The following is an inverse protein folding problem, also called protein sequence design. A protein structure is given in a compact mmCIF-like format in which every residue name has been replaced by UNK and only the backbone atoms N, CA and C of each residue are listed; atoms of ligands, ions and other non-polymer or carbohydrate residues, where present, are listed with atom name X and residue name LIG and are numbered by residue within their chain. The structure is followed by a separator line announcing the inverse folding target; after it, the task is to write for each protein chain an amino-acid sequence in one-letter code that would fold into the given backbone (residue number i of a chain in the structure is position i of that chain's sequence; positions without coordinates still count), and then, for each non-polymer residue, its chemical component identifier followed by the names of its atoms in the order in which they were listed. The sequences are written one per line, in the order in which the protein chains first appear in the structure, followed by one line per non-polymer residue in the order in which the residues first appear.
data_IF_508015817961
#
_entry.id   IF_508015817961
#
_cell.length_a   1.000
_cell.length_b   1.000
_cell.length_c   1.000
_cell.angle_alpha   90.00
_cell.angle_beta   90.00
_cell.angle_gamma   90.00
#
_symmetry.space_group_name_H-M   'P 1'
#
loop_
_entity.id
_entity.type
_entity.pdbx_description
1 polymer ?
#
# COMPACT_ATOMS: atom_id res chain seq x y z
N UNK A 1 14.85 -22.55 -3.26
CA UNK A 1 13.72 -22.13 -3.95
C UNK A 1 12.04 -21.56 -3.45
N UNK A 2 12.06 -20.42 -4.44
CA UNK A 2 10.87 -19.33 -3.94
C UNK A 2 9.85 -19.66 -3.72
N UNK A 3 9.08 -19.47 -2.57
CA UNK A 3 7.82 -19.78 -1.93
C UNK A 3 6.89 -18.84 -2.01
N UNK A 4 5.79 -19.17 -2.44
CA UNK A 4 4.54 -18.17 -1.81
C UNK A 4 3.75 -18.48 -0.60
N UNK A 5 4.41 -17.58 -0.06
CA UNK A 5 3.92 -17.59 1.69
C UNK A 5 2.31 -16.95 2.06
N UNK A 6 2.25 -15.97 1.44
CA UNK A 6 0.90 -15.30 1.80
C UNK A 6 0.22 -14.74 0.07
N UNK A 7 -0.85 -14.59 0.48
CA UNK A 7 -1.71 -13.76 -0.82
C UNK A 7 -3.00 -12.99 0.39
N UNK A 8 -2.64 -11.39 0.41
CA UNK A 8 -3.64 -10.77 0.79
C UNK A 8 -3.92 -9.28 0.26
N UNK A 9 -5.40 -9.02 0.61
CA UNK A 9 -6.02 -8.06 -0.24
C UNK A 9 -6.33 -6.42 0.49
N UNK A 10 -6.25 -5.36 0.29
CA UNK A 10 -6.45 -4.49 1.45
C UNK A 10 -7.08 -3.36 0.28
N UNK A 11 -8.20 -2.30 0.94
CA UNK A 11 -7.91 -1.34 0.29
C UNK A 11 -7.25 -0.35 0.02
N UNK A 12 -7.23 0.49 -0.16
CA UNK A 12 -6.00 1.45 -0.60
C UNK A 12 -6.00 3.04 -0.41
N UNK A 13 -7.19 3.37 -0.25
CA UNK A 13 -8.10 4.82 -0.44
C UNK A 13 -7.17 5.62 1.24
N UNK A 14 -6.58 6.48 -0.19
CA UNK A 14 -5.72 7.71 1.26
C UNK A 14 -6.35 8.49 2.10
N UNK A 15 -7.67 8.95 2.03
CA UNK A 15 -8.30 9.15 3.64
C UNK A 15 -7.96 7.92 4.63
N UNK A 16 -8.40 6.95 4.34
CA UNK A 16 -8.43 6.07 5.84
C UNK A 16 -7.09 5.97 6.40
N UNK A 17 -5.94 6.60 5.80
CA UNK A 17 -4.43 6.84 7.05
C UNK A 17 -4.68 8.13 7.48
N UNK A 18 -5.26 8.88 6.94
CA UNK A 18 -5.84 10.14 7.34
C UNK A 18 -6.80 9.87 8.87
N UNK A 19 -7.58 9.57 8.20
CA UNK A 19 -9.02 9.09 9.26
C UNK A 19 -8.23 8.21 10.85
N UNK A 20 -7.70 7.70 10.46
CA UNK A 20 -6.84 6.62 11.24
C UNK A 20 -5.64 7.39 12.28
N UNK A 21 -4.88 8.41 12.02
CA UNK A 21 -4.14 9.25 12.52
C UNK A 21 -5.16 9.86 13.46
N UNK A 22 -6.07 10.71 13.07
CA UNK A 22 -7.07 11.48 13.65
C UNK A 22 -7.73 10.67 14.53
N UNK A 23 -7.96 9.73 14.55
CA UNK A 23 -8.62 8.95 15.69
C UNK A 23 -8.28 7.53 15.94
N UNK A 24 -6.89 7.50 16.26
CA UNK A 24 -6.23 6.60 16.76
C UNK A 24 -7.11 5.35 17.69
N UNK A 25 -7.38 3.68 17.04
CA UNK A 25 -8.39 2.88 17.75
C UNK A 25 -9.84 2.94 17.09
N UNK A 26 -10.13 4.34 16.65
CA UNK A 26 -11.65 4.65 16.61
C UNK A 26 -12.24 3.70 15.64
N UNK A 27 -11.20 3.85 14.17
CA UNK A 27 -11.73 3.74 12.75
C UNK A 27 -11.34 2.34 12.72
N UNK A 28 -13.26 1.60 12.30
CA UNK A 28 -13.12 0.60 11.65
C UNK A 28 -12.00 0.03 10.77
N UNK A 29 -11.65 0.22 9.99
CA UNK A 29 -10.57 0.23 9.42
C UNK A 29 -9.31 -0.29 9.83
N UNK A 30 -8.93 0.54 10.68
CA UNK A 30 -7.62 0.53 11.30
C UNK A 30 -7.65 -1.20 11.94
N UNK A 31 -8.46 -1.61 12.49
CA UNK A 31 -9.00 -2.78 13.24
C UNK A 31 -8.39 -3.71 12.16
N UNK A 32 -9.29 -3.60 10.84
CA UNK A 32 -9.29 -4.97 9.99
C UNK A 32 -7.82 -4.98 9.09
N UNK A 33 -6.81 -3.52 9.48
CA UNK A 33 -5.71 -3.27 8.74
C UNK A 33 -5.20 -4.41 9.49
N UNK A 34 -5.10 -4.17 10.87
CA UNK A 34 -4.13 -5.11 12.14
C UNK A 34 -4.11 -6.25 12.36
N UNK A 35 -5.14 -6.92 11.24
CA UNK A 35 -5.74 -8.58 11.35
C UNK A 35 -4.73 -9.05 9.55
N UNK A 36 -4.99 -7.89 8.84
CA UNK A 36 -3.84 -8.03 7.92
C UNK A 36 -2.61 -8.32 8.04
N UNK A 37 -1.77 -6.99 9.24
CA UNK A 37 -0.67 -6.78 9.76
C UNK A 37 -0.50 -7.75 10.31
N UNK A 38 -1.06 -8.73 11.51
CA UNK A 38 -1.35 -10.44 12.04
C UNK A 38 -0.60 -11.89 11.10
N UNK A 39 -1.48 -11.44 10.28
CA UNK A 39 -1.08 -12.45 8.85
C UNK A 39 0.17 -12.39 8.17
N UNK A 40 0.98 -10.82 8.03
CA UNK A 40 1.94 -10.78 7.16
C UNK A 40 3.20 -10.82 8.12
N UNK A 41 3.30 -10.67 9.55
CA UNK A 41 3.92 -10.93 10.29
C UNK A 41 4.16 -12.45 10.95
N UNK A 42 2.90 -12.71 10.79
CA UNK A 42 2.92 -14.42 10.87
C UNK A 42 3.46 -15.00 9.43
N UNK A 43 3.32 -14.85 8.41
CA UNK A 43 3.65 -15.52 7.41
C UNK A 43 5.65 -15.49 6.91
N UNK A 44 6.07 -14.27 7.66
CA UNK A 44 7.41 -14.00 7.28
C UNK A 44 8.16 -13.71 6.47
N UNK A 45 6.97 -12.67 5.16
CA UNK A 45 7.54 -12.53 3.70
C UNK A 45 8.73 -11.81 3.55
N UNK A 46 10.10 -12.35 3.06
CA UNK A 46 11.24 -11.98 2.18
C UNK A 46 11.05 -10.92 1.79
N UNK A 47 9.93 -10.68 0.59
CA UNK A 47 9.45 -9.58 -0.25
C UNK A 47 8.04 -9.63 -0.13
N UNK A 48 7.59 -8.25 -0.59
CA UNK A 48 5.77 -8.40 -1.23
C UNK A 48 6.16 -7.82 -2.32
N UNK A 49 5.21 -8.51 -3.34
CA UNK A 49 5.37 -7.68 -4.77
C UNK A 49 3.57 -7.32 -4.53
N UNK A 50 3.14 -5.57 -4.77
CA UNK A 50 2.50 -5.35 -4.41
C UNK A 50 1.89 -4.81 -5.53
N UNK A 51 0.54 -5.69 -5.59
CA UNK A 51 -0.24 -5.02 -7.42
C UNK A 51 -1.68 -3.88 -7.39
N UNK A 52 -1.03 -2.66 -7.74
CA UNK A 52 -2.14 -1.60 -7.80
C UNK A 52 -1.87 -0.99 -9.10
N UNK A 53 -3.26 0.04 -8.95
CA UNK A 53 -3.32 1.34 -10.16
C UNK A 53 -2.80 1.96 -9.86
N UNK A 54 -2.41 2.62 -10.46
CA UNK A 54 -1.71 4.62 -10.87
C UNK A 54 -3.19 5.65 -10.91
N UNK A 55 -3.09 6.30 -9.92
CA UNK A 55 -4.16 7.29 -10.11
C UNK A 55 -4.14 8.24 -10.73
N UNK A 56 -3.34 8.81 -11.42
CA UNK A 56 -2.42 9.42 -12.44
C UNK A 56 -1.67 10.36 -11.81
N UNK A 57 -0.79 9.51 -11.24
CA UNK A 57 0.44 10.25 -10.47
C UNK A 57 1.16 10.13 -11.27
N UNK A 58 1.85 8.85 -11.69
CA UNK A 58 2.61 8.78 -13.04
C UNK A 58 2.55 8.07 -13.97
N UNK A 59 1.28 7.58 -14.22
CA UNK A 59 0.45 7.50 -15.82
C UNK A 59 -0.61 8.59 -16.29
N UNK A 60 -0.29 8.97 -17.47
CA UNK A 60 -1.54 9.65 -18.22
C UNK A 60 -1.69 9.23 -19.23
N UNK A 61 -2.38 9.90 -20.16
CA UNK A 61 -3.25 9.68 -21.05
C UNK A 61 -2.13 9.31 -22.26
N UNK A 62 -0.81 9.94 -22.32
CA UNK A 62 0.01 9.79 -23.20
C UNK A 62 1.32 8.87 -23.45
N UNK A 63 0.90 8.47 -22.04
CA UNK A 63 1.81 6.76 -21.31
C UNK A 63 1.06 6.42 -20.29
N UNK A 64 0.11 5.56 -20.85
CA UNK A 64 -0.62 4.74 -19.49
C UNK A 64 -0.69 2.93 -20.12
N UNK A 65 0.68 2.20 -19.49
CA UNK A 65 0.17 0.89 -19.88
C UNK A 65 -0.27 0.16 -19.53
N UNK A 66 -0.58 -1.32 -19.42
CA UNK A 66 -1.48 -2.40 -19.25
C UNK A 66 -1.03 -2.26 -18.01
N UNK A 67 0.43 -2.88 -18.03
CA UNK A 67 1.33 -3.23 -16.86
C UNK A 67 2.14 -2.64 -17.02
N UNK A 68 2.72 -2.13 -15.64
CA UNK A 68 4.59 -1.56 -15.12
C UNK A 68 4.39 -2.23 -14.14
N UNK A 69 6.09 -2.67 -13.63
CA UNK A 69 6.78 -3.33 -12.75
C UNK A 69 7.88 -2.17 -12.23
N UNK A 70 7.52 -1.65 -11.13
CA UNK A 70 8.57 -0.89 -10.40
C UNK A 70 9.88 -1.60 -10.51
N UNK A 71 11.30 -1.19 -10.89
CA UNK A 71 12.60 -1.53 -11.01
C UNK A 71 13.42 -0.59 -9.80
N UNK A 72 12.58 0.44 -9.40
CA UNK A 72 13.64 1.25 -8.93
C UNK A 72 14.26 0.67 -7.35
N UNK A 73 15.13 1.21 -6.65
CA UNK A 73 15.78 0.82 -5.40
C UNK A 73 15.05 0.84 -4.71
N UNK A 74 14.24 2.80 -4.71
CA UNK A 74 13.50 3.14 -3.82
C UNK A 74 12.56 3.71 -4.31
N UNK A 75 11.15 4.26 -3.68
CA UNK A 75 9.98 4.61 -4.41
C UNK A 75 9.17 5.47 -3.24
N UNK A 76 9.04 6.84 -3.11
CA UNK A 76 8.70 7.48 -2.48
C UNK A 76 7.07 7.68 -2.78
N UNK A 77 5.84 8.21 -1.92
CA UNK A 77 4.80 8.63 -1.59
C UNK A 77 4.19 8.94 -0.33
N UNK A 78 2.47 9.12 -0.59
CA UNK A 78 1.82 9.61 -1.91
C UNK A 78 2.04 10.79 -1.57
N UNK A 79 1.75 11.14 -3.33
CA UNK A 79 1.76 12.59 -4.35
C UNK A 79 0.73 13.42 -3.56
N UNK A 80 -0.40 13.09 -2.34
CA UNK A 80 -1.01 13.78 -1.14
C UNK A 80 -0.41 14.32 -0.27
N UNK A 81 0.05 15.38 -0.05
CA UNK A 81 0.47 16.14 1.00
C UNK A 81 -0.18 15.96 2.18
N UNK A 82 -1.73 15.97 2.11
CA UNK A 82 -2.50 16.15 3.40
C UNK A 82 -2.73 14.50 3.79
N UNK A 83 -2.24 13.32 3.15
CA UNK A 83 -2.06 11.70 3.66
C UNK A 83 -0.62 11.27 4.71
N UNK A 84 -0.81 11.52 5.50
CA UNK A 84 0.51 11.37 6.52
C UNK A 84 1.61 10.06 6.98
N UNK A 85 1.98 9.82 5.70
CA UNK A 85 2.82 8.86 5.67
C UNK A 85 4.59 9.56 5.37
N UNK A 86 5.56 8.87 6.49
CA UNK A 86 6.61 8.81 6.16
C UNK A 86 7.15 9.06 4.77
N UNK A 87 7.99 9.91 4.30
CA UNK A 87 8.99 10.79 3.67
C UNK A 87 9.61 9.96 3.90
N UNK A 88 10.79 8.93 3.01
CA UNK A 88 12.51 8.52 3.26
C UNK A 88 13.11 9.11 2.30
#
# INVERSE_FOLDING_TARGET
MAKLVLATGVPHPPRLVFEMQQSPGKVKGEALMKQVREQVDKAEPDLIIEVDSDHFVNFFYNNLPSFCIGMAEEAQGPQEDWCPMPRY
#
